data_IF_456752283200
#
_entry.id   IF_456752283200
#
_cell.length_a   1.000
_cell.length_b   1.000
_cell.length_c   1.000
_cell.angle_alpha   90.00
_cell.angle_beta   90.00
_cell.angle_gamma   90.00
#
_symmetry.space_group_name_H-M   'P 1'
#
loop_
_entity.id
_entity.type
_entity.pdbx_description
1 polymer ?
#
# COMPACT_ATOMS: atom_id res chain seq x y z
N UNK A 1 -51.73 -37.08 -9.27
CA UNK A 1 -51.39 -35.69 -8.10
C UNK A 1 -49.55 -35.81 -7.91
N UNK A 2 -49.25 -34.82 -8.69
CA UNK A 2 -47.51 -34.97 -7.97
C UNK A 2 -47.17 -33.82 -8.87
N UNK A 3 -46.10 -32.64 -8.92
CA UNK A 3 -45.89 -32.05 -7.51
C UNK A 3 -45.96 -30.58 -7.83
N UNK A 4 -46.02 -29.77 -6.42
CA UNK A 4 -46.08 -28.86 -6.77
C UNK A 4 -44.73 -28.02 -6.04
N UNK A 5 -44.42 -26.82 -6.14
CA UNK A 5 -42.96 -26.38 -5.39
C UNK A 5 -41.81 -26.56 -5.74
N UNK A 6 -41.62 -25.18 -7.32
CA UNK A 6 -40.20 -25.05 -7.36
C UNK A 6 -40.08 -24.30 -6.38
N UNK A 7 -39.37 -24.71 -5.40
CA UNK A 7 -38.90 -23.89 -4.39
C UNK A 7 -37.30 -23.26 -5.17
N UNK A 8 -37.70 -22.32 -5.49
CA UNK A 8 -36.36 -21.32 -6.12
C UNK A 8 -35.67 -20.86 -5.09
N UNK A 9 -34.01 -21.36 -4.95
CA UNK A 9 -33.21 -20.95 -4.10
C UNK A 9 -32.92 -19.50 -4.38
N UNK A 10 -33.28 -18.98 -3.34
CA UNK A 10 -32.58 -17.54 -3.45
C UNK A 10 -31.66 -17.58 -3.36
N UNK A 11 -30.39 -17.59 -4.00
CA UNK A 11 -29.31 -17.34 -3.85
C UNK A 11 -28.73 -15.79 -3.88
N UNK A 12 -28.75 -15.80 -3.03
CA UNK A 12 -28.03 -14.08 -2.38
C UNK A 12 -26.75 -14.05 -2.62
N UNK A 13 -26.89 -12.97 -3.46
CA UNK A 13 -25.38 -12.86 -3.70
C UNK A 13 -24.52 -12.58 -3.53
N UNK A 14 -23.24 -13.09 -3.18
CA UNK A 14 -22.21 -12.74 -2.57
C UNK A 14 -21.97 -11.21 -2.23
N UNK A 15 -21.92 -10.97 -0.91
CA UNK A 15 -22.00 -9.05 -0.61
C UNK A 15 -20.29 -9.01 -0.53
N UNK A 16 -20.35 -8.18 -1.76
CA UNK A 16 -19.24 -7.21 -1.91
C UNK A 16 -18.86 -7.13 -0.43
N UNK A 17 -18.03 -7.79 0.24
CA UNK A 17 -17.42 -6.98 1.48
C UNK A 17 -16.44 -5.70 1.41
N UNK A 18 -16.96 -4.82 1.20
CA UNK A 18 -15.99 -3.67 1.12
C UNK A 18 -15.04 -3.83 2.07
N UNK A 19 -13.59 -3.92 1.27
CA UNK A 19 -12.22 -4.62 1.88
C UNK A 19 -11.96 -3.16 3.06
N UNK A 20 -12.51 -3.16 4.37
CA UNK A 20 -12.53 -1.54 4.90
C UNK A 20 -11.09 -1.38 5.42
N UNK A 21 -10.35 -0.13 4.41
CA UNK A 21 -9.14 -0.15 4.71
C UNK A 21 -8.24 0.00 6.17
N UNK A 22 -7.55 -1.03 6.37
CA UNK A 22 -6.91 -1.27 7.75
C UNK A 22 -6.03 -0.37 8.08
N UNK A 23 -6.11 0.16 9.44
CA UNK A 23 -5.44 1.43 9.56
C UNK A 23 -3.80 0.33 10.20
N UNK A 24 -2.39 0.77 9.62
CA UNK A 24 -1.45 0.19 9.80
C UNK A 24 -1.23 -0.06 11.18
N UNK A 25 -0.81 -1.71 10.71
CA UNK A 25 -0.58 -2.01 12.53
C UNK A 25 0.28 -2.05 13.23
N UNK A 26 0.17 -1.68 14.45
CA UNK A 26 1.40 -1.38 15.35
C UNK A 26 2.33 -2.46 15.05
N UNK A 27 3.79 -2.49 15.74
CA UNK A 27 4.31 -3.50 14.98
C UNK A 27 4.63 -4.01 16.82
N UNK A 28 5.51 -5.24 16.97
CA UNK A 28 6.16 -5.38 18.36
C UNK A 28 6.93 -4.81 19.12
N UNK A 29 7.56 -3.99 18.37
CA UNK A 29 8.91 -2.66 18.37
C UNK A 29 7.80 -1.51 18.94
N UNK A 30 6.79 -1.04 18.22
CA UNK A 30 6.67 0.24 18.85
C UNK A 30 6.00 0.35 19.89
N UNK A 31 6.30 1.57 21.51
CA UNK A 31 6.22 1.65 22.57
C UNK A 31 5.57 2.65 22.09
N UNK A 32 3.70 2.22 22.95
CA UNK A 32 2.67 3.46 23.10
C UNK A 32 2.69 4.00 24.32
N UNK A 33 3.04 5.07 24.11
CA UNK A 33 3.31 5.97 24.99
C UNK A 33 2.44 7.63 24.81
N UNK A 34 2.65 8.34 25.51
CA UNK A 34 2.10 9.38 25.15
C UNK A 34 3.01 10.71 24.76
N UNK A 35 3.96 10.45 24.39
CA UNK A 35 5.51 11.23 23.91
C UNK A 35 4.97 11.09 22.34
N UNK A 36 4.80 10.08 22.14
CA UNK A 36 4.56 9.13 20.65
C UNK A 36 3.37 9.85 19.88
N UNK A 37 3.14 11.43 19.55
CA UNK A 37 1.78 11.76 18.89
C UNK A 37 1.68 11.18 17.23
N UNK A 38 2.95 11.22 17.24
CA UNK A 38 2.56 10.52 15.52
C UNK A 38 1.85 9.02 15.74
N UNK A 39 2.73 8.51 16.21
CA UNK A 39 1.33 7.06 16.47
C UNK A 39 0.12 7.04 17.34
N UNK A 40 -0.13 8.29 18.15
CA UNK A 40 -1.87 8.49 18.92
C UNK A 40 -2.47 9.24 18.04
N UNK A 41 -1.69 9.54 16.75
CA UNK A 41 -3.12 10.65 15.43
C UNK A 41 -3.13 9.81 14.81
N UNK A 42 -2.72 8.42 14.45
CA UNK A 42 -3.86 7.05 13.93
C UNK A 42 -4.37 6.27 14.65
N UNK A 43 -4.78 6.67 15.94
CA UNK A 43 -6.46 6.19 16.51
C UNK A 43 -7.05 6.90 16.91
N UNK A 44 -7.32 8.22 16.75
CA UNK A 44 -7.68 9.70 16.48
C UNK A 44 -8.66 9.97 15.26
N UNK A 45 -9.89 9.81 15.53
CA UNK A 45 -10.43 10.80 14.19
C UNK A 45 -10.49 12.08 14.05
N UNK A 46 -11.53 12.65 12.62
CA UNK A 46 -11.22 14.18 12.34
C UNK A 46 -11.39 15.11 13.60
N UNK A 47 -12.57 14.40 14.22
CA UNK A 47 -13.60 14.98 15.07
C UNK A 47 -12.36 15.13 16.73
N UNK A 48 -11.33 14.68 16.82
CA UNK A 48 -10.77 14.22 17.98
C UNK A 48 -10.89 13.15 19.02
N UNK A 49 -12.07 12.14 17.86
CA UNK A 49 -12.54 11.17 19.27
C UNK A 49 -11.96 9.51 19.43
N UNK A 50 -11.56 8.85 20.04
CA UNK A 50 -11.10 8.13 19.83
C UNK A 50 -11.50 6.79 18.91
N UNK A 51 -10.77 6.03 18.22
CA UNK A 51 -11.27 4.97 17.26
C UNK A 51 -11.55 3.78 17.80
N UNK A 52 -12.97 3.24 17.46
CA UNK A 52 -13.09 1.87 18.22
C UNK A 52 -11.97 0.58 17.66
N UNK A 53 -11.60 -0.09 18.39
CA UNK A 53 -10.95 -1.15 18.29
C UNK A 53 -11.87 -2.54 16.77
N UNK A 54 -12.30 -2.64 16.24
CA UNK A 54 -13.01 -3.01 15.57
C UNK A 54 -12.99 -2.66 14.03
N UNK A 55 -12.15 -0.98 14.11
CA UNK A 55 -11.77 0.06 13.29
C UNK A 55 -10.63 -0.49 12.78
N UNK A 56 -9.88 -0.06 14.31
CA UNK A 56 -7.92 -0.06 14.37
C UNK A 56 -7.62 -1.50 14.15
N UNK A 57 -8.17 -2.87 14.47
CA UNK A 57 -8.00 -4.12 14.28
C UNK A 57 -6.62 -4.46 14.96
N UNK A 58 -6.65 -3.60 16.19
CA UNK A 58 -5.46 -3.76 17.43
C UNK A 58 -6.09 -4.97 18.38
N UNK A 59 -4.77 -5.60 19.09
CA UNK A 59 -5.23 -5.89 20.26
C UNK A 59 -5.89 -5.32 21.57
N UNK A 60 -6.59 -5.84 22.52
CA UNK A 60 -7.62 -5.48 23.18
C UNK A 60 -6.52 -4.71 24.24
N UNK A 61 -5.26 -5.65 24.52
CA UNK A 61 -3.93 -5.22 25.40
C UNK A 61 -4.16 -3.22 24.80
N UNK A 62 -3.64 -3.61 23.67
CA UNK A 62 -2.67 -2.89 22.55
C UNK A 62 -4.08 -1.13 22.32
N UNK A 63 -5.20 -1.54 22.33
CA UNK A 63 -6.23 -0.44 22.78
C UNK A 63 -6.45 -0.26 24.04
N UNK A 64 -5.77 -0.19 25.09
CA UNK A 64 -6.15 -0.36 26.74
C UNK A 64 -5.49 0.81 26.56
N UNK A 65 -3.97 0.35 25.87
CA UNK A 65 -2.73 1.36 26.51
C UNK A 65 -2.95 2.66 25.22
N UNK A 66 -3.43 2.63 24.05
CA UNK A 66 -3.80 3.41 23.33
C UNK A 66 -4.63 4.91 23.95
N UNK A 67 -5.77 3.98 24.61
CA UNK A 67 -6.12 5.15 25.19
C UNK A 67 -6.33 5.16 26.54
N UNK A 68 -5.25 5.15 27.23
CA UNK A 68 -4.50 5.62 28.48
C UNK A 68 -3.61 6.99 27.77
N UNK A 69 -2.84 6.41 26.73
CA UNK A 69 -1.54 7.58 26.30
C UNK A 69 -2.47 8.48 25.35
N UNK A 70 -3.48 8.58 24.55
CA UNK A 70 -4.66 9.16 24.28
C UNK A 70 -4.71 10.64 25.24
N UNK A 71 -5.32 9.67 26.42
CA UNK A 71 -6.09 10.63 27.79
C UNK A 71 -4.86 11.21 28.47
N UNK A 72 -4.00 10.47 28.41
CA UNK A 72 -2.79 11.38 28.62
C UNK A 72 -2.33 12.36 28.04
N UNK A 73 -1.55 12.48 26.70
CA UNK A 73 -1.83 13.18 25.86
C UNK A 73 -2.80 14.55 26.26
N UNK A 74 -3.83 14.10 25.92
CA UNK A 74 -5.19 15.67 25.81
C UNK A 74 -4.33 15.97 27.01
N UNK A 75 -4.54 15.65 27.66
CA UNK A 75 -4.69 16.48 29.43
C UNK A 75 -3.28 17.24 29.17
N UNK A 76 -1.87 16.95 28.95
CA UNK A 76 -1.09 17.53 28.72
C UNK A 76 -1.31 18.52 26.85
N UNK A 77 -2.31 18.41 26.82
CA UNK A 77 -2.70 19.67 25.66
C UNK A 77 -1.64 18.95 24.37
N UNK A 78 -1.22 17.65 23.81
CA UNK A 78 -0.72 17.34 23.30
C UNK A 78 -1.32 16.81 21.59
N UNK A 79 -2.62 16.52 22.37
CA UNK A 79 -3.66 16.44 21.34
C UNK A 79 -4.77 17.45 21.69
N UNK A 80 -5.78 17.48 21.00
CA UNK A 80 -6.94 17.83 21.52
C UNK A 80 -8.02 17.21 21.63
N UNK A 81 -9.14 17.84 22.48
CA UNK A 81 -10.41 17.38 22.85
C UNK A 81 -11.55 17.73 21.80
N UNK A 82 -11.24 17.89 20.94
CA UNK A 82 -12.48 18.30 20.03
C UNK A 82 -11.71 18.96 18.73
N UNK A 83 -12.11 18.42 17.20
CA UNK A 83 -12.12 19.12 16.14
C UNK A 83 -10.53 19.50 15.89
N UNK A 84 -10.16 18.35 14.72
CA UNK A 84 -8.84 18.54 14.48
C UNK A 84 -8.62 18.89 13.10
N UNK A 85 -9.38 19.83 12.75
CA UNK A 85 -9.60 20.67 11.21
C UNK A 85 -8.12 20.54 10.46
N UNK A 86 -7.17 21.08 11.59
CA UNK A 86 -5.59 21.82 10.62
C UNK A 86 -4.68 19.92 10.95
N UNK A 87 -4.94 19.49 11.74
CA UNK A 87 -3.85 18.29 11.78
C UNK A 87 -4.28 17.15 10.86
N UNK A 88 -4.89 17.47 10.08
CA UNK A 88 -6.11 16.18 9.61
C UNK A 88 -5.62 17.09 7.73
N UNK A 89 -5.96 17.89 7.77
CA UNK A 89 -5.33 19.21 6.33
C UNK A 89 -3.67 18.66 6.51
N UNK A 90 -2.97 18.81 7.32
CA UNK A 90 -1.53 19.05 7.43
C UNK A 90 -1.15 16.89 7.11
N UNK A 91 -2.06 16.21 8.01
CA UNK A 91 -1.74 14.45 8.18
C UNK A 91 -1.84 14.15 6.09
N UNK A 92 -3.16 14.65 5.47
CA UNK A 92 -3.66 14.31 4.19
C UNK A 92 -2.52 15.01 3.08
N UNK A 93 -1.96 16.13 3.44
CA UNK A 93 -1.05 16.91 2.72
C UNK A 93 0.25 15.70 2.36
N UNK A 94 0.48 15.20 3.92
CA UNK A 94 1.82 14.59 3.90
C UNK A 94 1.78 13.30 3.64
N UNK A 95 0.62 12.68 3.59
CA UNK A 95 0.26 11.17 2.90
C UNK A 95 0.21 11.56 1.48
N UNK A 96 -0.25 12.67 0.67
CA UNK A 96 -0.52 12.68 -0.43
C UNK A 96 1.20 12.57 -0.89
N UNK A 97 2.30 14.04 -0.54
CA UNK A 97 3.32 13.51 -0.58
C UNK A 97 3.76 12.48 -0.58
N UNK A 98 4.01 11.71 0.35
CA UNK A 98 4.70 10.64 0.66
C UNK A 98 4.36 9.33 -0.87
N UNK A 99 2.76 9.24 -1.13
CA UNK A 99 2.72 8.65 -2.23
C UNK A 99 3.03 8.99 -3.62
N UNK A 100 2.98 10.26 -3.73
CA UNK A 100 3.89 10.38 -4.93
C UNK A 100 5.06 10.47 -5.02
N UNK A 101 5.81 10.56 -3.80
CA UNK A 101 7.57 10.20 -3.87
C UNK A 101 7.93 8.87 -4.25
N UNK A 102 6.89 7.88 -3.52
CA UNK A 102 6.56 6.56 -3.86
C UNK A 102 6.27 5.96 -5.14
N UNK A 103 5.64 6.69 -5.96
CA UNK A 103 5.43 6.70 -7.22
C UNK A 103 6.52 6.96 -8.68
N UNK A 104 7.24 8.16 -8.15
CA UNK A 104 8.22 8.08 -8.77
C UNK A 104 9.36 7.68 -8.55
N UNK A 105 9.36 7.01 -7.08
CA UNK A 105 10.92 6.25 -7.09
C UNK A 105 10.38 4.58 -7.95
N UNK A 106 9.02 4.08 -8.00
CA UNK A 106 9.11 3.20 -8.43
C UNK A 106 8.75 3.60 -10.23
N UNK A 107 8.37 4.58 -10.77
CA UNK A 107 8.87 4.79 -12.29
C UNK A 107 10.01 4.84 -12.78
N UNK A 108 11.00 4.95 -12.12
CA UNK A 108 12.41 5.64 -11.89
C UNK A 108 13.49 3.86 -12.29
N UNK A 109 12.74 2.93 -11.09
CA UNK A 109 12.76 1.50 -11.49
C UNK A 109 12.61 0.97 -12.25
N UNK A 110 11.39 1.15 -12.58
CA UNK A 110 11.03 0.86 -13.95
C UNK A 110 11.46 0.69 -15.01
N UNK A 111 11.99 2.25 -15.43
CA UNK A 111 12.66 2.51 -16.48
C UNK A 111 13.97 1.85 -16.29
N UNK A 112 14.59 1.73 -15.30
CA UNK A 112 16.17 1.07 -15.08
C UNK A 112 16.20 -0.18 -15.99
N UNK A 113 14.58 -0.60 -15.46
CA UNK A 113 14.59 -2.09 -16.01
C UNK A 113 14.29 -2.00 -16.97
N UNK A 114 13.54 -1.44 -17.51
CA UNK A 114 13.12 -1.10 -19.21
C UNK A 114 14.39 -0.86 -20.25
N UNK A 115 15.30 -0.08 -19.32
CA UNK A 115 17.19 0.82 -20.07
C UNK A 115 17.70 -0.87 -20.75
N UNK A 116 17.83 -1.29 -19.79
CA UNK A 116 18.66 -2.74 -19.46
C UNK A 116 18.12 -4.32 -20.59
N UNK A 117 16.87 -4.53 -20.26
CA UNK A 117 16.28 -5.09 -21.32
C UNK A 117 16.26 -4.79 -22.75
N UNK A 118 16.43 -3.21 -23.15
CA UNK A 118 16.67 -2.79 -24.12
C UNK A 118 18.06 -3.04 -24.94
N UNK A 119 19.05 -2.78 -24.33
CA UNK A 119 20.40 -2.90 -24.09
C UNK A 119 20.93 -4.45 -24.09
N UNK A 120 20.18 -4.92 -23.79
CA UNK A 120 20.26 -6.85 -23.62
C UNK A 120 19.79 -7.18 -25.41
N UNK A 121 18.66 -6.41 -25.66
CA UNK A 121 18.45 -7.32 -27.26
C UNK A 121 19.06 -6.03 -28.53
N UNK A 122 19.44 -5.29 -28.33
CA UNK A 122 20.01 -4.63 -28.74
C UNK A 122 21.59 -5.30 -29.07
N UNK A 123 22.39 -5.34 -28.55
CA UNK A 123 23.72 -6.22 -28.29
C UNK A 123 23.33 -8.27 -28.65
N UNK A 124 22.19 -8.79 -28.17
CA UNK A 124 22.05 -9.87 -28.92
C UNK A 124 21.69 -9.26 -30.64
N UNK A 125 21.09 -8.73 -30.98
CA UNK A 125 20.57 -8.19 -32.67
C UNK A 125 22.32 -8.43 -33.06
N UNK A 126 22.99 -7.37 -32.92
CA UNK A 126 24.48 -7.04 -33.03
C UNK A 126 25.32 -8.47 -33.35
N UNK A 127 24.86 -9.08 -32.59
CA UNK A 127 25.68 -10.13 -32.58
C UNK A 127 24.91 -11.71 -34.03
N UNK A 128 23.81 -11.27 -34.04
CA UNK A 128 22.71 -11.89 -35.04
C UNK A 128 23.48 -12.08 -36.09
N UNK A 129 23.14 -10.20 -35.96
CA UNK A 129 24.08 -9.84 -37.43
C UNK A 129 25.27 -10.14 -37.89
N UNK A 130 26.31 -9.83 -37.19
CA UNK A 130 27.80 -10.20 -37.06
C UNK A 130 27.95 -12.01 -37.75
N UNK A 131 26.98 -12.78 -36.89
CA UNK A 131 27.00 -14.47 -37.34
C UNK A 131 26.67 -14.66 -38.31
N UNK A 132 25.35 -13.63 -39.00
CA UNK A 132 24.82 -13.78 -40.51
C UNK A 132 26.13 -13.08 -41.54
N UNK A 133 26.65 -12.05 -41.40
CA UNK A 133 27.89 -11.71 -42.19
C UNK A 133 28.89 -12.62 -42.51
N UNK A 134 29.80 -13.16 -41.03
CA UNK A 134 30.37 -14.27 -41.25
C UNK A 134 29.91 -15.56 -41.86
N UNK A 135 28.74 -15.82 -41.92
CA UNK A 135 28.27 -17.26 -42.52
C UNK A 135 28.36 -16.81 -44.07
N UNK A 136 27.65 -15.90 -44.24
CA UNK A 136 27.80 -15.29 -46.06
C UNK A 136 29.01 -15.24 -46.74
N UNK A 137 29.83 -14.93 -45.59
CA UNK A 137 31.65 -14.39 -46.29
C UNK A 137 32.13 -16.29 -46.42
N UNK A 138 31.57 -16.75 -45.24
CA UNK A 138 32.55 -18.41 -45.26
C UNK A 138 31.73 -19.17 -46.83
N UNK A 139 30.62 -19.13 -46.91
CA UNK A 139 29.76 -19.75 -48.10
C UNK A 139 30.75 -18.95 -49.52
N UNK A 140 30.74 -17.71 -49.79
CA UNK A 140 31.50 -17.15 -50.46
C UNK A 140 32.93 -17.79 -50.89
N UNK A 141 33.62 -18.10 -49.94
CA UNK A 141 35.34 -18.79 -49.99
C UNK A 141 35.24 -19.97 -50.48
N UNK A 142 33.72 -20.75 -50.07
CA UNK A 142 33.65 -22.26 -50.43
C UNK A 142 33.39 -22.77 -51.91
N UNK A 143 32.79 -21.59 -52.93
CA UNK A 143 32.34 -21.59 -54.54
C UNK A 143 33.41 -21.14 -55.11
N UNK A 144 34.89 -20.80 -54.73
CA UNK A 144 36.14 -20.34 -55.21
C UNK A 144 36.99 -22.23 -55.29
#
# INVERSE_FOLDING_TARGET
>A
MAKDNSKQLFFKSKRIVNKRVSLPKIQPGDKIDYKNIRLLIRFISQQGKIIPRRVSKVTLKQQRLITIAIKKARILALLPFKNNAILFKLKRAQIAYEKKYLQDLKKKRKEKRNRKIREQNKSKEQKKVQSKVQNKSKEQKKVQ
#
